data_IF_438555614742
#
_entry.id   IF_438555614742
#
_cell.length_a   1.000
_cell.length_b   1.000
_cell.length_c   1.000
_cell.angle_alpha   90.00
_cell.angle_beta   90.00
_cell.angle_gamma   90.00
#
_symmetry.space_group_name_H-M   'P 1'
#
loop_
_entity.id
_entity.type
_entity.pdbx_description
1 polymer ?
#
# COMPACT_ATOMS: atom_id res chain seq x y z
N UNK A 1 1.74 -32.41 -3.06
CA UNK A 1 1.57 -32.10 -2.13
C UNK A 1 1.17 -30.50 -2.23
N UNK A 2 -0.04 -30.14 -1.68
CA UNK A 2 -1.01 -28.97 -1.39
C UNK A 2 0.32 -27.79 -0.62
N UNK A 3 -0.42 -26.86 -1.18
CA UNK A 3 0.55 -25.70 -0.43
C UNK A 3 0.18 -25.51 1.47
N UNK A 4 -1.34 -25.75 1.19
CA UNK A 4 -1.83 -26.03 2.57
C UNK A 4 -1.13 -27.14 3.75
N UNK A 5 -0.45 -28.36 3.01
CA UNK A 5 0.25 -28.96 3.64
C UNK A 5 1.85 -28.65 4.08
N UNK A 6 2.24 -27.58 3.32
CA UNK A 6 3.73 -26.81 3.41
C UNK A 6 3.52 -26.26 4.93
N UNK A 7 2.45 -24.96 5.02
CA UNK A 7 2.36 -24.13 5.97
C UNK A 7 1.67 -24.62 7.54
N UNK A 8 2.38 -24.75 8.29
CA UNK A 8 1.89 -24.62 9.65
C UNK A 8 2.02 -23.30 10.83
N UNK A 9 2.26 -22.22 9.83
CA UNK A 9 2.17 -20.85 10.69
C UNK A 9 1.51 -19.99 10.02
N UNK A 10 1.30 -19.42 11.22
CA UNK A 10 0.02 -18.08 10.20
C UNK A 10 0.06 -17.34 9.36
N UNK A 11 -0.32 -17.15 8.56
CA UNK A 11 -0.31 -16.42 7.16
C UNK A 11 -1.21 -14.93 7.33
N UNK A 12 -0.75 -13.96 6.84
CA UNK A 12 -1.38 -12.73 6.31
C UNK A 12 -1.54 -12.90 4.50
N UNK A 13 -2.30 -12.53 4.24
CA UNK A 13 -2.46 -12.11 2.76
C UNK A 13 -3.18 -10.73 2.47
N UNK A 14 -2.87 -9.89 1.95
CA UNK A 14 -3.58 -8.47 1.46
C UNK A 14 -3.25 -8.36 0.04
N UNK A 15 -4.54 -7.88 -0.28
CA UNK A 15 -5.25 -7.40 -1.68
C UNK A 15 -5.61 -5.93 -1.49
N UNK A 16 -5.34 -5.38 -2.49
CA UNK A 16 -6.05 -4.07 -2.72
C UNK A 16 -5.08 -3.46 -4.23
N UNK A 17 -5.56 -2.23 -4.90
CA UNK A 17 -5.38 -1.74 -6.09
C UNK A 17 -4.37 -0.67 -5.24
N UNK A 18 -3.83 0.06 -4.23
CA UNK A 18 -2.65 0.64 -4.09
C UNK A 18 -2.55 0.37 -2.52
N UNK A 19 -1.39 0.85 -1.97
CA UNK A 19 -0.53 1.04 -0.40
C UNK A 19 -0.53 -0.57 0.09
N UNK A 20 -0.27 -1.42 -1.01
CA UNK A 20 -0.41 -2.96 -0.30
C UNK A 20 1.09 -3.36 0.42
N UNK A 21 2.67 -3.60 -0.13
CA UNK A 21 3.90 -2.97 0.14
C UNK A 21 3.92 -2.31 1.16
N UNK A 22 3.97 -1.24 1.39
CA UNK A 22 3.89 0.04 2.42
C UNK A 22 3.06 -0.63 3.97
N UNK A 23 1.74 -0.76 3.37
CA UNK A 23 1.59 -1.64 4.59
C UNK A 23 2.22 -2.54 5.22
N UNK A 24 2.79 -3.58 4.53
CA UNK A 24 3.34 -5.18 4.88
C UNK A 24 4.51 -4.49 5.12
N UNK A 25 5.36 -3.38 5.14
CA UNK A 25 6.98 -2.78 4.98
C UNK A 25 6.45 -2.15 6.64
N UNK A 26 5.43 -1.59 7.36
CA UNK A 26 4.99 -1.06 8.46
C UNK A 26 4.40 -2.09 9.19
N UNK A 27 3.98 -3.37 8.76
CA UNK A 27 3.62 -4.07 9.64
C UNK A 27 4.67 -4.95 10.08
N UNK A 28 6.19 -5.80 8.97
CA UNK A 28 7.10 -5.80 9.53
C UNK A 28 7.76 -5.03 10.69
N UNK A 29 8.12 -3.96 10.53
CA UNK A 29 9.24 -3.09 11.33
C UNK A 29 8.14 -3.02 13.07
N UNK A 30 6.63 -3.40 13.18
CA UNK A 30 6.33 -3.72 14.32
C UNK A 30 6.99 -5.04 14.95
N UNK A 31 7.05 -6.11 13.84
CA UNK A 31 6.89 -7.89 14.19
C UNK A 31 7.84 -8.10 14.83
N UNK A 32 9.18 -7.39 13.37
CA UNK A 32 10.33 -8.69 12.95
C UNK A 32 11.10 -8.60 14.31
N UNK A 33 11.43 -7.75 15.41
CA UNK A 33 11.93 -8.15 16.90
C UNK A 33 11.51 -8.71 17.58
N UNK A 34 10.47 -9.79 17.27
CA UNK A 34 10.08 -10.36 18.12
C UNK A 34 9.41 -11.79 17.59
N UNK A 35 9.60 -11.40 16.14
CA UNK A 35 9.00 -12.83 15.40
C UNK A 35 10.22 -12.90 13.66
N UNK A 36 10.38 -14.22 13.66
CA UNK A 36 10.71 -14.65 12.16
C UNK A 36 9.66 -14.63 10.88
N UNK A 37 10.15 -13.60 9.91
CA UNK A 37 8.79 -12.93 9.31
C UNK A 37 9.23 -13.53 7.21
N UNK A 38 8.29 -14.61 7.07
CA UNK A 38 8.53 -14.40 5.16
C UNK A 38 7.55 -13.62 5.27
N UNK A 39 8.30 -12.75 4.24
CA UNK A 39 7.37 -11.95 3.09
C UNK A 39 7.11 -12.05 1.79
N UNK A 40 6.43 -11.78 0.79
CA UNK A 40 5.83 -11.86 -0.49
C UNK A 40 5.67 -10.54 -0.95
N UNK A 41 6.69 -9.49 -1.56
CA UNK A 41 5.59 -8.11 -1.89
C UNK A 41 6.47 -7.82 -3.08
N UNK A 42 6.01 -6.36 -3.71
CA UNK A 42 6.66 -5.98 -4.69
C UNK A 42 8.02 -5.59 -4.66
N UNK A 43 8.73 -5.66 -3.78
CA UNK A 43 10.10 -5.85 -3.40
C UNK A 43 10.78 -7.61 -3.70
N UNK A 44 9.94 -8.58 -3.62
CA UNK A 44 10.41 -9.66 -3.29
C UNK A 44 10.22 -10.85 -2.74
N UNK A 45 10.76 -12.17 -2.69
CA UNK A 45 10.76 -12.54 -1.20
C UNK A 45 11.89 -12.47 -0.03
N UNK A 46 11.58 -11.92 1.01
CA UNK A 46 12.30 -11.85 2.18
C UNK A 46 11.81 -12.52 3.23
N UNK A 47 12.63 -12.77 3.69
CA UNK A 47 12.88 -13.61 5.06
C UNK A 47 13.51 -12.53 6.25
N UNK A 48 12.86 -11.74 7.23
CA UNK A 48 13.48 -11.20 8.20
C UNK A 48 13.33 -11.67 9.76
N UNK A 49 14.19 -11.47 10.26
CA UNK A 49 14.79 -11.93 11.73
C UNK A 49 15.61 -11.14 12.70
N UNK A 50 14.70 -10.21 13.40
CA UNK A 50 15.18 -8.55 14.11
C UNK A 50 15.78 -8.02 13.66
N UNK A 51 16.76 -7.53 13.51
CA UNK A 51 17.71 -6.78 12.73
C UNK A 51 17.75 -6.98 11.30
N UNK A 52 17.92 -8.52 11.14
CA UNK A 52 18.67 -8.88 10.18
C UNK A 52 17.25 -8.96 8.98
N UNK A 53 17.74 -9.01 7.51
CA UNK A 53 16.92 -9.23 6.64
C UNK A 53 17.47 -10.07 5.88
N UNK A 54 17.13 -10.89 4.85
CA UNK A 54 17.78 -11.71 3.80
C UNK A 54 16.93 -11.33 2.75
N UNK A 55 17.52 -10.99 1.32
CA UNK A 55 16.57 -11.06 0.27
C UNK A 55 17.10 -12.59 -0.24
N UNK A 56 15.97 -12.83 -0.51
CA UNK A 56 15.50 -14.34 -1.14
C UNK A 56 15.53 -14.94 -2.47
N UNK A 57 14.89 -13.71 -3.08
CA UNK A 57 14.33 -13.56 -4.51
C UNK A 57 13.99 -12.08 -4.63
N UNK A 58 14.54 -11.54 -5.88
CA UNK A 58 13.96 -10.04 -6.28
C UNK A 58 13.26 -10.32 -7.94
N UNK A 59 12.31 -9.47 -7.85
CA UNK A 59 11.93 -9.29 -9.56
C UNK A 59 10.64 -10.17 -9.47
N UNK A 60 10.08 -10.93 -8.57
CA UNK A 60 9.21 -11.52 -8.32
C UNK A 60 7.68 -11.07 -8.46
N UNK A 61 7.12 -11.43 -9.05
CA UNK A 61 5.87 -11.11 -9.21
C UNK A 61 4.17 -11.58 -8.03
N UNK A 62 3.76 -10.73 -7.56
CA UNK A 62 2.90 -11.02 -6.65
C UNK A 62 1.83 -11.78 -6.97
N UNK A 63 1.94 -12.86 -7.68
CA UNK A 63 0.89 -13.55 -7.76
C UNK A 63 0.44 -14.96 -6.74
N UNK A 64 -0.65 -15.49 -6.79
CA UNK A 64 -0.47 -16.55 -5.57
C UNK A 64 0.21 -17.58 -6.35
N UNK A 65 0.68 -18.33 -7.19
CA UNK A 65 1.29 -18.90 -7.53
C UNK A 65 3.24 -18.77 -6.66
N UNK A 66 2.98 -17.57 -6.76
CA UNK A 66 4.42 -16.92 -6.06
C UNK A 66 4.83 -17.77 -4.93
N UNK A 67 3.44 -17.38 -3.98
CA UNK A 67 3.76 -17.93 -2.47
C UNK A 67 4.11 -19.69 -2.51
N UNK A 68 4.30 -20.27 -2.96
CA UNK A 68 4.88 -21.81 -3.16
C UNK A 68 6.19 -21.26 -3.13
N UNK A 69 6.65 -20.71 -4.09
CA UNK A 69 8.47 -20.15 -4.19
C UNK A 69 8.85 -19.76 -2.92
N UNK A 70 8.22 -18.71 -2.13
CA UNK A 70 8.25 -17.96 -0.78
C UNK A 70 8.70 -19.22 -0.31
N UNK A 71 7.64 -19.77 0.45
CA UNK A 71 7.83 -21.27 1.34
C UNK A 71 9.10 -22.30 1.31
N UNK A 72 9.33 -22.22 -0.18
CA UNK A 72 10.16 -22.68 -0.59
C UNK A 72 11.45 -22.31 -0.17
N UNK A 73 11.98 -21.02 -0.29
CA UNK A 73 13.17 -20.65 -0.21
C UNK A 73 13.23 -19.97 1.16
N UNK A 74 12.07 -19.96 1.93
CA UNK A 74 12.31 -20.02 3.73
C UNK A 74 13.51 -20.69 3.69
N UNK A 75 14.71 -19.97 4.75
CA UNK A 75 15.64 -21.12 5.36
C UNK A 75 15.51 -21.64 6.12
N UNK A 76 14.05 -21.59 7.07
CA UNK A 76 13.35 -21.90 8.05
C UNK A 76 12.32 -22.04 8.65
N UNK A 77 11.19 -22.82 8.87
CA UNK A 77 9.76 -22.32 9.55
C UNK A 77 9.46 -20.87 9.73
N UNK A 78 9.34 -20.16 9.46
CA UNK A 78 9.01 -18.64 10.20
C UNK A 78 7.97 -19.20 11.18
N UNK A 79 7.62 -17.99 12.15
CA UNK A 79 6.99 -17.51 13.06
C UNK A 79 5.70 -17.26 12.71
N UNK A 80 5.65 -16.35 11.40
CA UNK A 80 4.74 -15.44 10.18
C UNK A 80 4.56 -15.68 8.84
N UNK A 81 4.00 -15.68 7.94
CA UNK A 81 4.08 -14.94 6.04
C UNK A 81 3.04 -13.85 6.52
N UNK A 82 3.36 -13.02 5.27
CA UNK A 82 2.57 -12.17 5.11
C UNK A 82 2.86 -11.38 3.29
N UNK A 83 2.14 -11.94 3.00
CA UNK A 83 1.94 -11.86 1.19
C UNK A 83 1.17 -11.15 0.75
N UNK A 84 1.41 -10.27 -0.08
CA UNK A 84 0.81 -9.41 -1.09
C UNK A 84 0.24 -10.50 -2.33
N UNK A 85 -0.52 -10.01 -2.53
CA UNK A 85 -1.15 -10.92 -3.64
C UNK A 85 -1.96 -9.90 -4.15
N UNK A 86 -2.01 -10.07 -5.91
CA UNK A 86 -2.38 -9.08 -6.50
C UNK A 86 -3.90 -8.78 -7.14
N UNK A 87 -4.13 -10.21 -7.40
CA UNK A 87 -5.55 -10.22 -7.69
C UNK A 87 -6.38 -11.03 -6.35
N UNK A 88 -6.63 -11.39 -5.65
CA UNK A 88 -7.22 -12.24 -4.71
C UNK A 88 -6.32 -13.13 -3.48
N UNK A 89 -6.90 -13.42 -2.55
CA UNK A 89 -6.56 -14.42 -1.58
C UNK A 89 -6.65 -15.36 -2.08
N UNK A 90 -6.14 -16.76 -1.78
CA UNK A 90 -5.65 -17.72 -1.93
C UNK A 90 -6.55 -18.79 -0.82
N UNK A 91 -7.15 -18.71 0.20
CA UNK A 91 -7.95 -19.35 0.74
C UNK A 91 -7.38 -19.44 2.00
N UNK A 92 -5.77 -19.77 2.15
CA UNK A 92 -4.59 -19.93 2.89
C UNK A 92 -4.84 -19.32 4.54
N UNK A 93 -5.25 -18.11 4.19
CA UNK A 93 -4.67 -16.72 4.82
C UNK A 93 -5.59 -16.87 6.45
N UNK A 94 -4.90 -16.51 7.23
CA UNK A 94 -5.51 -16.38 8.94
C UNK A 94 -5.66 -15.25 8.91
N UNK A 95 -5.81 -14.33 8.31
CA UNK A 95 -5.92 -12.68 7.97
C UNK A 95 -5.48 -12.45 6.37
N UNK A 96 -6.80 -12.11 6.44
CA UNK A 96 -7.33 -11.74 5.03
C UNK A 96 -7.46 -10.18 5.16
N UNK A 97 -6.99 -9.47 4.04
CA UNK A 97 -7.09 -7.90 4.12
C UNK A 97 -7.25 -7.35 2.69
N UNK A 98 -8.29 -6.75 2.33
CA UNK A 98 -9.06 -6.19 1.52
C UNK A 98 -8.96 -4.29 1.74
N UNK A 99 -7.89 -3.96 1.09
CA UNK A 99 -7.27 -2.67 1.45
C UNK A 99 -8.32 -1.61 0.57
N UNK A 100 -7.85 -2.18 -0.87
CA UNK A 100 -8.80 -0.69 -1.70
C UNK A 100 -9.13 -1.30 -2.68
N UNK A 101 -10.54 -0.74 -3.44
CA UNK A 101 -10.47 -1.21 -5.11
C UNK A 101 -10.91 0.12 -5.59
N UNK A 102 -9.61 0.70 -6.42
CA UNK A 102 -9.81 1.69 -6.79
C UNK A 102 -10.34 1.53 -8.56
N UNK A 103 -9.66 0.62 -9.34
CA UNK A 103 -10.58 0.34 -10.75
C UNK A 103 -11.06 -1.58 -10.96
N UNK A 104 -12.23 -1.15 -10.72
CA UNK A 104 -12.63 -2.53 -11.63
C UNK A 104 -12.79 -3.09 -12.44
N UNK A 105 -11.80 -3.49 -13.10
CA UNK A 105 -11.28 -4.01 -14.16
C UNK A 105 -11.57 -5.24 -14.44
N UNK A 106 -12.09 -5.65 -16.39
CA UNK A 106 -12.02 -6.95 -16.48
C UNK A 106 -10.63 -7.62 -16.46
N UNK A 107 -11.33 -9.04 -15.88
CA UNK A 107 -9.80 -9.99 -15.79
C UNK A 107 -10.27 -11.39 -16.91
N UNK A 108 -9.39 -12.10 -16.68
CA UNK A 108 -9.75 -13.16 -17.35
C UNK A 108 -10.69 -13.51 -18.85
N UNK A 109 -9.90 -12.26 -19.66
CA UNK A 109 -10.82 -11.93 -20.84
C UNK A 109 -12.17 -11.87 -20.77
N UNK A 110 -12.69 -10.84 -19.86
CA UNK A 110 -13.70 -10.07 -19.81
C UNK A 110 -14.89 -11.29 -19.06
N UNK A 111 -14.33 -12.66 -18.61
CA UNK A 111 -15.13 -13.48 -18.42
C UNK A 111 -15.49 -13.17 -16.36
N UNK A 112 -14.63 -12.55 -15.88
CA UNK A 112 -14.66 -12.41 -14.44
C UNK A 112 -14.03 -10.45 -13.97
N UNK A 113 -13.83 -9.80 -12.71
CA UNK A 113 -13.73 -8.70 -12.89
C UNK A 113 -12.35 -8.78 -11.32
N UNK A 114 -11.91 -7.46 -11.60
CA UNK A 114 -10.40 -7.07 -10.25
C UNK A 114 -11.52 -7.04 -9.10
N UNK A 115 -12.74 -7.04 -8.95
CA UNK A 115 -13.34 -6.60 -7.78
C UNK A 115 -13.87 -8.16 -7.22
N UNK A 116 -14.29 -9.05 -7.93
CA UNK A 116 -14.43 -10.20 -8.10
C UNK A 116 -13.31 -10.95 -7.26
N UNK A 117 -12.51 -10.66 -7.79
CA UNK A 117 -10.94 -11.75 -7.88
C UNK A 117 -10.68 -11.67 -6.30
N UNK A 118 -10.96 -9.95 -5.85
CA UNK A 118 -10.48 -9.84 -4.59
C UNK A 118 -11.20 -10.22 -3.44
N UNK A 119 -12.74 -10.76 -3.55
CA UNK A 119 -13.90 -11.16 -3.05
C UNK A 119 -13.51 -12.49 -2.71
N UNK A 120 -12.78 -13.23 -3.51
CA UNK A 120 -12.09 -14.50 -3.43
C UNK A 120 -11.49 -14.67 -1.79
N UNK A 121 -10.68 -13.68 -1.17
CA UNK A 121 -10.30 -13.52 0.13
C UNK A 121 -11.51 -14.11 1.54
N UNK A 122 -12.76 -13.15 1.00
CA UNK A 122 -13.99 -13.40 1.85
C UNK A 122 -14.50 -15.22 1.11
N UNK A 123 -14.82 -15.40 -0.01
CA UNK A 123 -15.69 -16.21 -0.31
C UNK A 123 -15.01 -17.67 -0.17
N UNK A 124 -13.65 -17.69 -0.41
CA UNK A 124 -12.52 -19.30 -0.29
C UNK A 124 -12.29 -19.68 0.75
N UNK A 125 -11.90 -18.34 2.02
CA UNK A 125 -11.23 -18.32 3.23
C UNK A 125 -11.41 -19.57 4.17
N UNK A 126 -10.11 -20.22 4.78
CA UNK A 126 -10.46 -21.07 5.35
C UNK A 126 -11.29 -21.09 6.65
N UNK A 127 -11.96 -21.88 7.26
CA UNK A 127 -12.53 -22.15 8.33
C UNK A 127 -11.75 -21.02 10.04
N UNK A 128 -12.64 -20.21 10.39
CA UNK A 128 -11.78 -19.65 11.46
C UNK A 128 -10.86 -18.33 10.91
N UNK A 129 -10.44 -18.07 9.86
CA UNK A 129 -10.35 -17.07 9.08
C UNK A 129 -10.80 -15.51 9.63
N UNK A 130 -10.01 -14.45 9.56
CA UNK A 130 -10.34 -13.28 10.21
C UNK A 130 -9.86 -12.61 8.37
N UNK A 131 -10.90 -11.53 7.92
CA UNK A 131 -11.12 -11.03 6.89
C UNK A 131 -11.19 -9.39 7.39
N UNK A 132 -10.24 -8.67 7.18
CA UNK A 132 -10.78 -7.21 7.35
C UNK A 132 -10.91 -6.44 6.20
N UNK A 133 -11.45 -5.61 6.22
CA UNK A 133 -11.99 -4.82 4.52
C UNK A 133 -12.12 -3.53 5.23
N UNK A 134 -11.97 -2.30 3.85
CA UNK A 134 -11.60 -0.56 4.24
C UNK A 134 -13.54 -0.45 4.71
N UNK A 135 -14.09 0.20 5.60
CA UNK A 135 -15.22 0.53 5.78
C UNK A 135 -15.25 2.05 5.02
N UNK A 136 -14.10 2.43 4.57
CA UNK A 136 -14.01 3.89 3.43
C UNK A 136 -14.14 3.50 2.05
N UNK A 137 -14.00 2.56 1.82
CA UNK A 137 -14.34 2.18 0.20
C UNK A 137 -15.84 1.73 -0.41
N UNK A 138 -16.33 2.43 -1.03
CA UNK A 138 -17.92 1.93 -1.34
C UNK A 138 -18.07 0.73 -1.87
N UNK A 139 -16.96 -0.05 -2.52
CA UNK A 139 -17.32 -0.92 -3.32
C UNK A 139 -16.94 -2.09 -1.84
N UNK A 140 -16.34 -1.82 -0.67
CA UNK A 140 -16.24 -2.79 0.28
C UNK A 140 -17.34 -2.60 1.25
N UNK A 141 -17.32 -1.28 1.66
CA UNK A 141 -18.21 -1.16 2.95
C UNK A 141 -19.31 -1.84 3.03
N UNK A 142 -20.34 -2.34 1.93
CA UNK A 142 -21.65 -3.32 2.26
C UNK A 142 -21.33 -4.57 2.96
N UNK A 143 -19.69 -4.58 2.57
CA UNK A 143 -19.78 -6.46 2.80
C UNK A 143 -19.74 -7.17 4.49
N UNK A 144 -20.30 -9.01 4.13
CA UNK A 144 -20.97 -9.05 5.25
C UNK A 144 -20.07 -10.11 5.73
N UNK A 145 -19.62 -10.17 6.90
CA UNK A 145 -18.88 -11.50 7.58
C UNK A 145 -17.17 -10.92 7.81
N UNK A 146 -17.42 -10.01 7.94
CA UNK A 146 -15.52 -9.47 7.83
C UNK A 146 -15.84 -8.36 8.68
N UNK A 147 -14.74 -8.08 9.62
CA UNK A 147 -14.19 -7.03 9.92
C UNK A 147 -14.12 -5.32 9.67
N UNK A 148 -14.06 -4.55 10.10
CA UNK A 148 -13.35 -3.11 9.01
C UNK A 148 -12.72 -2.67 10.14
N UNK A 149 -11.59 -2.09 9.21
CA UNK A 149 -10.86 -0.68 9.18
C UNK A 149 -11.45 0.62 8.85
N UNK A 150 -11.11 1.90 9.12
CA UNK A 150 -11.42 3.29 8.80
C UNK A 150 -9.96 3.96 9.18
N UNK A 151 -9.76 4.27 7.88
CA UNK A 151 -8.49 5.66 7.92
C UNK A 151 -9.21 6.68 8.40
N UNK A 152 -10.47 7.37 7.72
CA UNK A 152 -11.40 8.27 8.22
C UNK A 152 -12.11 8.40 9.72
N UNK A 153 -11.91 7.38 10.42
CA UNK A 153 -12.75 7.63 11.34
C UNK A 153 -13.92 6.64 11.86
N UNK A 154 -14.52 6.24 10.99
CA UNK A 154 -15.88 5.73 10.69
C UNK A 154 -15.76 4.74 11.86
N UNK A 155 -17.00 4.43 12.18
CA UNK A 155 -17.40 3.37 13.35
C UNK A 155 -16.46 1.83 12.85
N UNK A 156 -15.81 1.12 13.22
CA UNK A 156 -15.39 0.11 12.78
C UNK A 156 -14.30 -0.42 13.96
N UNK A 157 -14.41 -1.92 13.62
CA UNK A 157 -13.46 -2.70 14.82
C UNK A 157 -11.55 -2.26 14.51
N UNK A 158 -11.48 -1.31 13.45
CA UNK A 158 -10.45 -1.00 13.68
C UNK A 158 -10.13 0.69 13.29
N UNK A 159 -10.01 1.72 14.24
CA UNK A 159 -10.03 2.90 13.08
C UNK A 159 -9.05 4.08 13.58
N UNK A 160 -8.59 5.07 12.70
CA UNK A 160 -8.08 6.20 13.21
C UNK A 160 -8.37 7.20 13.23
N UNK A 161 -7.98 7.61 14.71
CA UNK A 161 -8.68 9.34 14.93
C UNK A 161 -7.71 10.47 15.11
N UNK A 162 -7.99 11.09 15.02
CA UNK A 162 -7.13 12.72 15.08
C UNK A 162 -6.33 12.48 14.62
N UNK A 163 -6.42 12.45 12.89
CA UNK A 163 -5.08 12.06 11.80
C UNK A 163 -4.61 13.34 12.00
N UNK A 164 -3.14 13.74 11.81
CA UNK A 164 -2.77 14.88 11.73
C UNK A 164 -1.30 14.55 10.54
N UNK A 165 -1.35 15.39 9.54
CA UNK A 165 -0.52 14.92 8.59
C UNK A 165 0.33 16.45 8.19
N UNK A 166 1.22 15.98 8.42
CA UNK A 166 2.55 17.61 7.92
C UNK A 166 3.20 16.98 7.29
N UNK A 167 4.30 18.01 7.14
CA UNK A 167 5.67 17.46 6.38
C UNK A 167 6.33 17.12 7.91
N UNK A 168 5.95 17.14 9.11
CA UNK A 168 6.93 16.74 10.40
C UNK A 168 6.81 15.13 10.95
N UNK A 169 5.34 14.68 9.74
CA UNK A 169 5.48 13.22 9.70
C UNK A 169 3.64 13.15 9.73
N UNK A 170 3.33 12.07 10.40
CA UNK A 170 1.75 11.41 10.63
C UNK A 170 1.79 10.83 12.00
N UNK A 171 0.77 11.42 12.87
CA UNK A 171 0.44 11.25 13.92
C UNK A 171 -1.23 11.02 13.81
N UNK A 172 -1.74 10.00 14.58
CA UNK A 172 -3.09 9.91 14.84
C UNK A 172 -3.20 8.66 16.14
N UNK A 173 -4.78 8.53 16.28
CA UNK A 173 -4.59 7.47 17.42
C UNK A 173 -5.56 6.71 16.45
N UNK A 174 -4.60 4.58 17.33
CA UNK A 174 -5.25 4.16 15.84
C UNK A 174 -6.80 3.25 17.59
N UNK A 175 -7.69 3.17 17.12
CA UNK A 175 -8.78 2.30 18.00
C UNK A 175 -9.27 1.03 18.11
N UNK A 176 -8.89 0.47 18.65
CA UNK A 176 -9.23 -1.27 18.71
C UNK A 176 -10.86 -1.60 19.27
N UNK A 177 -11.93 -1.51 18.62
CA UNK A 177 -13.07 -1.92 18.94
C UNK A 177 -13.82 -3.42 18.78
N UNK A 178 -13.39 -4.53 19.52
CA UNK A 178 -13.69 -6.04 19.92
C UNK A 178 -12.85 -6.62 18.23
N UNK A 179 -11.72 -6.24 18.03
CA UNK A 179 -10.83 -6.16 16.70
C UNK A 179 -10.56 -7.78 16.91
N UNK A 180 -10.88 -9.00 16.16
CA UNK A 180 -10.77 -10.83 16.64
C UNK A 180 -9.64 -11.00 15.56
N UNK A 181 -8.25 -10.75 17.09
CA UNK A 181 -6.98 -11.51 16.84
C UNK A 181 -6.74 -13.12 16.54
N UNK A 182 -5.41 -13.71 16.53
CA UNK A 182 -5.01 -14.62 16.78
C UNK A 182 -5.52 -15.21 18.21
N UNK A 183 -5.64 -14.39 19.11
CA UNK A 183 -5.11 -14.71 20.58
C UNK A 183 -6.98 -14.31 21.18
N UNK A 184 -7.42 -13.52 20.39
CA UNK A 184 -9.36 -13.35 20.90
C UNK A 184 -9.82 -11.79 20.22
N UNK A 185 -10.61 -11.44 21.15
CA UNK A 185 -11.33 -9.72 21.15
C UNK A 185 -10.15 -9.10 21.58
N UNK A 186 -9.75 -7.68 21.05
CA UNK A 186 -8.98 -6.79 21.58
C UNK A 186 -9.54 -5.18 21.05
N UNK A 187 -9.98 -4.83 22.60
CA UNK A 187 -10.27 -3.64 22.38
C UNK A 187 -9.50 -2.01 22.77
N UNK A 188 -9.12 -1.17 22.77
CA UNK A 188 -7.71 -0.43 23.53
C UNK A 188 -7.58 0.59 22.37
N UNK A 189 -6.87 1.54 22.65
CA UNK A 189 -5.99 2.43 21.95
C UNK A 189 -4.54 2.62 21.81
N UNK A 190 -3.62 2.59 20.45
CA UNK A 190 -2.20 3.46 20.41
C UNK A 190 -2.20 3.86 19.68
N UNK A 191 -1.15 5.13 20.48
CA UNK A 191 -0.79 6.55 19.94
C UNK A 191 0.49 5.64 18.39
N UNK A 192 -0.04 6.44 16.96
CA UNK A 192 0.85 6.17 16.08
C UNK A 192 1.08 7.19 15.76
N UNK A 193 2.60 7.06 15.52
CA UNK A 193 3.57 8.27 14.42
C UNK A 193 4.36 7.82 13.77
N UNK A 194 4.67 8.75 12.54
CA UNK A 194 5.79 8.54 12.19
C UNK A 194 7.08 9.62 12.41
N UNK A 195 8.25 9.14 11.86
CA UNK A 195 9.52 10.14 11.71
C UNK A 195 9.04 11.28 10.32
N UNK A 196 9.66 12.42 10.74
CA UNK A 196 9.64 13.10 9.06
C UNK A 196 9.81 12.68 7.67
N UNK A 197 8.78 12.90 6.99
CA UNK A 197 8.67 12.55 5.81
C UNK A 197 7.48 11.62 5.17
N UNK A 198 7.39 10.54 5.46
CA UNK A 198 6.26 10.17 4.82
C UNK A 198 4.93 11.08 4.83
N UNK A 199 4.45 11.92 3.38
CA UNK A 199 3.38 12.76 2.97
C UNK A 199 1.91 12.13 2.41
N UNK A 200 1.34 12.48 3.70
CA UNK A 200 -0.54 12.24 2.52
C UNK A 200 -0.82 11.14 3.74
N UNK A 201 -2.05 11.27 3.22
CA UNK A 201 -3.44 10.77 4.29
C UNK A 201 -3.37 9.22 3.90
N UNK A 202 -2.91 8.58 2.40
CA UNK A 202 -3.07 7.67 2.44
C UNK A 202 -1.61 6.74 3.03
N UNK A 203 -0.93 7.46 3.72
CA UNK A 203 0.08 6.98 4.63
C UNK A 203 -0.43 6.57 6.30
N UNK A 204 -2.19 7.45 6.36
CA UNK A 204 -2.41 6.72 7.51
C UNK A 204 -3.37 5.58 7.36
N UNK A 205 -3.73 5.29 6.29
CA UNK A 205 -4.38 4.01 6.13
C UNK A 205 -3.50 2.84 5.87
N UNK A 206 -2.09 3.06 5.43
CA UNK A 206 -1.11 1.89 5.30
C UNK A 206 -0.76 1.46 6.73
N UNK A 207 -0.58 3.09 7.51
CA UNK A 207 0.04 2.66 8.82
C UNK A 207 -0.96 1.71 9.95
N UNK A 208 -1.98 2.27 9.58
CA UNK A 208 -3.19 1.65 10.94
C UNK A 208 -3.30 0.42 10.04
N UNK A 209 -3.33 -0.06 8.69
CA UNK A 209 -3.27 -1.57 8.42
C UNK A 209 -2.03 -2.49 8.72
N UNK A 210 -0.91 -1.88 8.90
CA UNK A 210 0.35 -2.33 9.45
C UNK A 210 -0.07 -2.55 10.77
N UNK A 211 0.01 -1.28 11.83
CA UNK A 211 -0.71 -1.46 13.16
C UNK A 211 -1.83 -2.71 13.25
N UNK A 212 -2.69 -2.79 12.57
CA UNK A 212 -3.85 -3.98 12.90
C UNK A 212 -3.07 -5.34 12.35
N UNK A 213 -2.02 -5.27 11.33
CA UNK A 213 -1.58 -6.67 11.13
C UNK A 213 -0.81 -6.87 12.52
N UNK A 214 -0.14 -5.98 13.14
CA UNK A 214 0.81 -6.16 14.50
C UNK A 214 0.11 -6.64 15.05
N UNK A 215 -1.48 -6.16 15.51
CA UNK A 215 -2.16 -6.54 16.80
C UNK A 215 -2.96 -7.80 16.31
N UNK A 216 -3.10 -8.06 15.08
CA UNK A 216 -3.58 -9.64 14.81
C UNK A 216 -2.37 -10.97 16.04
N UNK A 217 -1.19 -10.01 15.75
CA UNK A 217 -0.40 -11.72 16.12
C UNK A 217 0.02 -11.37 17.32
N UNK A 218 0.42 -9.80 18.00
CA UNK A 218 0.82 -9.50 19.10
C UNK A 218 -0.01 -8.01 19.74
N UNK A 219 -0.98 -8.37 20.58
CA UNK A 219 -1.18 -7.14 20.99
C UNK A 219 -0.90 -6.49 22.60
N UNK A 220 0.08 -5.36 21.97
CA UNK A 220 0.13 -4.51 23.78
C UNK A 220 0.04 -3.42 23.06
N UNK A 221 -0.49 -2.52 24.56
CA UNK A 221 -0.57 -1.03 24.02
C UNK A 221 0.23 0.36 24.47
N UNK A 222 1.39 -0.83 23.71
CA UNK A 222 2.73 0.22 23.38
C UNK A 222 2.10 0.88 21.90
N UNK A 223 3.16 2.01 22.12
CA UNK A 223 2.61 3.40 20.66
C UNK A 223 3.13 2.71 19.82
N UNK A 224 2.70 3.16 18.49
CA UNK A 224 3.44 2.25 17.26
C UNK A 224 4.68 3.74 16.64
N UNK A 225 5.73 2.87 15.85
CA UNK A 225 6.70 4.69 15.36
C UNK A 225 7.20 3.60 14.19
N UNK A 226 6.85 4.73 13.46
CA UNK A 226 7.31 4.36 11.80
C UNK A 226 8.58 5.53 11.67
N UNK A 227 9.29 4.52 10.95
CA UNK A 227 10.30 5.69 9.97
C UNK A 227 9.86 5.54 8.45
N UNK A 228 10.98 6.73 7.73
CA UNK A 228 10.45 6.74 6.53
C UNK A 228 10.92 5.69 5.57
N UNK A 229 11.82 4.48 6.16
CA UNK A 229 12.31 3.81 5.49
C UNK A 229 11.04 2.46 5.19
N UNK A 230 10.42 2.68 5.56
CA UNK A 230 8.51 1.93 6.05
C UNK A 230 7.86 2.15 5.00
N UNK A 231 8.39 3.29 4.37
CA UNK A 231 7.78 3.90 2.98
C UNK A 231 8.38 4.00 1.81
N UNK A 232 9.27 3.66 1.62
CA UNK A 232 10.41 3.29 0.50
C UNK A 232 10.48 4.64 0.31
N UNK A 233 10.04 4.58 -1.37
CA UNK A 233 10.19 5.70 -2.00
C UNK A 233 8.89 6.10 -2.58
N UNK A 234 7.44 5.71 -1.94
CA UNK A 234 6.18 6.23 -2.16
C UNK A 234 5.68 7.10 -1.41
N UNK A 235 5.67 8.31 -1.92
CA UNK A 235 4.98 9.32 -1.44
C UNK A 235 5.71 10.12 -0.27
N UNK A 236 7.32 9.96 0.14
CA UNK A 236 8.14 10.58 0.82
C UNK A 236 9.44 11.97 0.62
N UNK A 237 9.31 12.80 1.24
CA UNK A 237 9.76 13.69 1.28
C UNK A 237 11.33 13.43 0.63
N UNK A 238 12.02 13.65 -0.61
CA UNK A 238 13.04 13.68 -0.56
C UNK A 238 14.50 14.58 -0.58
N UNK A 239 13.52 16.25 -0.18
CA UNK A 239 13.74 17.79 0.27
C UNK A 239 13.42 18.08 0.76
N UNK A 240 13.51 19.22 1.62
CA UNK A 240 13.12 20.16 3.00
C UNK A 240 12.92 21.68 2.07
N UNK A 241 14.12 22.23 1.24
CA UNK A 241 14.14 23.27 1.19
C UNK A 241 14.73 23.14 -0.62
N UNK A 242 14.00 23.46 -1.63
CA UNK A 242 12.16 23.60 -1.35
C UNK A 242 12.12 22.18 -1.28
N UNK A 243 10.93 21.88 -0.67
CA UNK A 243 10.29 20.51 -0.63
C UNK A 243 10.39 19.66 -1.96
N UNK A 244 10.63 18.47 -1.79
CA UNK A 244 10.66 17.62 -3.11
C UNK A 244 10.16 16.47 -2.45
N UNK A 245 8.88 16.06 -3.30
CA UNK A 245 8.19 14.66 -2.70
C UNK A 245 7.75 13.83 -3.66
N UNK A 246 8.72 12.30 -3.60
CA UNK A 246 8.89 11.46 -4.84
C UNK A 246 7.90 10.43 -4.30
N UNK A 247 6.83 10.08 -5.46
CA UNK A 247 5.92 8.34 -5.39
C UNK A 247 6.86 8.08 -6.50
N UNK A 248 7.58 7.08 -6.21
CA UNK A 248 7.69 5.66 -6.98
C UNK A 248 7.15 4.52 -6.84
N UNK A 249 6.26 4.26 -8.07
CA UNK A 249 6.02 3.08 -8.12
C UNK A 249 5.54 1.91 -9.43
N UNK A 250 5.96 0.58 -9.49
CA UNK A 250 5.89 0.07 -10.62
C UNK A 250 4.07 0.35 -11.25
N UNK A 251 3.22 0.79 -10.46
CA UNK A 251 2.09 0.71 -11.07
C UNK A 251 1.46 1.85 -10.26
N UNK A 252 1.32 2.91 -11.36
CA UNK A 252 0.88 4.49 -11.21
C UNK A 252 -0.60 3.90 -11.94
N UNK A 253 -1.39 4.03 -11.47
CA UNK A 253 -3.08 4.14 -11.82
C UNK A 253 -3.74 5.57 -11.95
N UNK A 254 -4.46 6.42 -12.87
CA UNK A 254 -4.97 7.36 -12.69
C UNK A 254 -5.35 7.67 -11.17
N UNK A 255 -6.36 7.00 -10.61
CA UNK A 255 -6.48 7.27 -9.59
C UNK A 255 -5.71 7.20 -8.34
N UNK A 256 -4.43 6.60 -8.83
CA UNK A 256 -3.01 6.50 -7.44
C UNK A 256 -2.66 8.04 -7.63
N UNK A 257 -2.49 8.63 -9.03
CA UNK A 257 -1.83 10.03 -9.43
C UNK A 257 -2.92 10.80 -8.98
N UNK A 258 -4.03 10.83 -9.12
CA UNK A 258 -5.32 11.88 -8.22
C UNK A 258 -4.67 11.96 -6.87
N UNK A 259 -5.41 10.90 -5.87
CA UNK A 259 -4.62 10.77 -4.92
C UNK A 259 -3.52 11.41 -4.77
N UNK A 260 -2.23 11.05 -4.92
CA UNK A 260 -1.18 11.57 -4.77
C UNK A 260 -0.92 13.29 -5.26
N UNK A 261 -1.67 13.48 -5.80
CA UNK A 261 -1.52 15.30 -6.07
C UNK A 261 -2.82 15.61 -4.76
N UNK A 262 -3.33 15.29 -4.80
CA UNK A 262 -4.16 15.48 -3.24
C UNK A 262 -3.07 15.70 -2.38
N UNK A 263 -3.27 14.69 -1.56
CA UNK A 263 -2.30 14.50 -0.81
C UNK A 263 -0.77 15.47 -0.62
N UNK A 264 -0.46 15.61 -1.88
CA UNK A 264 0.67 16.76 -1.75
C UNK A 264 -0.10 18.34 -1.32
N UNK A 265 -1.11 18.62 -2.22
CA UNK A 265 -1.74 19.93 -2.19
C UNK A 265 -2.02 20.19 -0.73
N UNK A 266 -1.86 19.03 0.04
CA UNK A 266 -2.78 19.46 1.61
C UNK A 266 -1.80 20.06 2.43
N UNK A 267 -0.44 19.80 1.97
CA UNK A 267 0.68 20.22 2.34
C UNK A 267 1.44 21.74 1.88
N UNK A 268 1.77 21.16 0.37
CA UNK A 268 2.50 22.06 -0.25
C UNK A 268 2.08 22.83 -1.42
N UNK A 269 1.89 24.30 -1.97
CA UNK A 269 1.55 24.98 -3.06
C UNK A 269 1.93 23.78 -4.19
N UNK A 270 1.21 24.28 -4.98
CA UNK A 270 0.93 23.69 -6.65
C UNK A 270 2.28 24.16 -7.47
N UNK A 271 3.34 24.44 -6.90
CA UNK A 271 4.47 24.42 -7.46
C UNK A 271 5.06 24.28 -9.06
N UNK A 272 5.09 23.34 -9.33
CA UNK A 272 5.64 21.89 -9.77
C UNK A 272 5.24 20.59 -10.08
N UNK A 273 4.66 20.33 -10.82
CA UNK A 273 4.13 18.50 -11.20
C UNK A 273 5.38 17.91 -12.24
N UNK A 274 6.25 16.67 -11.34
CA UNK A 274 6.82 16.01 -12.33
C UNK A 274 6.59 14.37 -12.86
N UNK A 275 6.01 14.42 -13.80
CA UNK A 275 5.11 12.74 -14.33
C UNK A 275 6.43 12.18 -15.03
N UNK A 276 6.83 10.66 -14.93
CA UNK A 276 7.10 10.41 -15.92
C UNK A 276 7.97 8.72 -15.53
N UNK A 277 8.99 7.86 -16.13
CA UNK A 277 9.45 6.65 -15.66
C UNK A 277 9.28 5.80 -17.09
N UNK A 278 8.67 4.61 -16.93
CA UNK A 278 9.28 3.50 -17.88
C UNK A 278 7.56 3.16 -17.98
N UNK A 279 7.48 2.91 -19.34
CA UNK A 279 6.37 2.58 -20.11
C UNK A 279 5.80 1.39 -20.12
N UNK A 280 5.02 0.65 -19.11
CA UNK A 280 4.65 -0.87 -19.29
C UNK A 280 3.63 -1.18 -19.84
N UNK A 281 4.15 -2.52 -20.64
CA UNK A 281 3.12 -3.11 -21.62
C UNK A 281 2.25 -4.15 -21.63
N UNK A 282 2.91 -5.08 -20.12
CA UNK A 282 1.41 -5.61 -19.60
C UNK A 282 1.05 -5.35 -18.75
N UNK A 283 -0.26 -6.12 -18.61
CA UNK A 283 -1.74 -6.15 -18.16
C UNK A 283 -1.53 -4.68 -16.85
N UNK A 284 -2.75 -3.86 -17.33
CA UNK A 284 -2.87 -2.54 -16.76
C UNK A 284 -2.26 -1.41 -17.36
N UNK A 285 -2.80 -1.79 -18.67
CA UNK A 285 -2.14 -0.23 -19.17
C UNK A 285 -2.72 1.01 -18.62
N UNK A 286 -2.05 1.60 -18.33
CA UNK A 286 -2.43 3.26 -17.86
C UNK A 286 -2.45 4.34 -19.12
N UNK A 287 -3.66 4.57 -19.53
CA UNK A 287 -4.04 5.48 -20.44
C UNK A 287 -3.43 6.60 -20.38
N UNK A 288 -2.34 6.93 -21.05
CA UNK A 288 -1.35 8.35 -21.03
C UNK A 288 -2.45 9.82 -21.49
N UNK A 289 -4.08 9.57 -21.82
CA UNK A 289 -4.84 9.88 -22.21
C UNK A 289 -5.38 10.66 -20.79
N UNK A 290 -6.07 9.45 -20.21
CA UNK A 290 -6.63 9.75 -19.05
C UNK A 290 -5.77 10.48 -17.95
N UNK A 291 -4.08 9.92 -17.94
CA UNK A 291 -3.38 10.80 -17.21
C UNK A 291 -3.36 12.11 -17.23
N UNK A 292 -3.32 12.49 -18.51
CA UNK A 292 -2.84 13.63 -18.89
C UNK A 292 -3.96 14.35 -18.33
N UNK A 293 -5.26 14.52 -18.56
CA UNK A 293 -6.64 15.13 -18.21
C UNK A 293 -6.72 14.83 -16.83
N UNK A 294 -6.15 14.16 -15.78
CA UNK A 294 -5.87 14.70 -14.28
C UNK A 294 -4.76 15.70 -14.28
N UNK A 295 -4.28 15.81 -15.05
CA UNK A 295 -3.01 16.77 -14.86
C UNK A 295 -3.29 18.32 -15.29
N UNK A 296 -3.76 17.99 -16.60
CA UNK A 296 -4.65 19.16 -16.80
C UNK A 296 -5.77 19.91 -15.70
N UNK A 297 -6.53 19.42 -15.26
CA UNK A 297 -7.27 19.62 -14.47
C UNK A 297 -6.89 20.19 -13.12
N UNK A 298 -5.60 19.30 -12.56
CA UNK A 298 -4.75 20.23 -11.27
C UNK A 298 -4.06 21.33 -11.75
N UNK A 299 -4.41 21.87 -9.96
CA UNK A 299 -3.58 23.30 -10.15
C UNK A 299 -2.09 23.45 -10.49
N UNK A 300 -1.40 22.82 -10.90
CA UNK A 300 -0.05 22.99 -11.24
C UNK A 300 -0.16 23.32 -12.73
N UNK A 301 0.73 24.69 -12.84
CA UNK A 301 0.95 25.38 -13.67
C UNK A 301 2.54 24.89 -14.79
N UNK A 302 3.01 24.39 -14.12
CA UNK A 302 4.45 24.02 -14.57
C UNK A 302 4.41 22.26 -14.37
N UNK A 303 4.58 21.39 -15.42
CA UNK A 303 4.64 20.14 -15.37
C UNK A 303 6.07 19.98 -16.44
N UNK A 304 6.57 19.10 -15.41
CA UNK A 304 7.27 18.37 -15.96
C UNK A 304 7.67 17.19 -16.80
N UNK A 305 7.88 16.51 -18.14
CA UNK A 305 7.69 15.04 -18.34
C UNK A 305 8.76 14.24 -18.37
N UNK A 306 8.99 12.96 -18.28
CA UNK A 306 10.25 12.57 -18.74
C UNK A 306 9.82 11.00 -18.87
N UNK A 307 11.15 10.51 -19.39
CA UNK A 307 11.33 8.74 -19.73
C UNK A 307 10.49 9.21 -20.63
N UNK A 308 9.85 7.36 -21.25
CA UNK A 308 8.89 6.71 -21.96
C UNK A 308 7.32 7.03 -21.43
N UNK A 309 7.29 7.35 -20.29
CA UNK A 309 5.81 7.23 -19.78
C UNK A 309 5.73 9.06 -20.23
N UNK A 310 6.42 9.75 -20.09
CA UNK A 310 6.27 11.45 -19.83
C UNK A 310 6.30 11.71 -21.08
N UNK A 311 7.03 11.05 -22.29
CA UNK A 311 6.64 11.45 -23.46
C UNK A 311 5.46 10.71 -24.18
N UNK A 312 4.64 9.91 -23.78
CA UNK A 312 3.63 8.94 -24.10
C UNK A 312 2.70 10.38 -23.74
N UNK A 313 2.83 10.60 -22.53
CA UNK A 313 1.53 11.99 -21.76
C UNK A 313 1.42 12.98 -22.77
N UNK A 314 3.03 13.51 -23.36
CA UNK A 314 3.06 14.68 -23.83
C UNK A 314 1.92 15.15 -24.99
N UNK A 315 1.85 14.21 -25.51
CA UNK A 315 1.52 14.55 -26.74
C UNK A 315 -0.68 14.70 -26.35
N UNK A 316 -0.89 14.48 -25.45
CA UNK A 316 -2.38 14.97 -24.80
C UNK A 316 -2.14 16.66 -23.78
N UNK A 317 -1.08 16.66 -23.08
CA UNK A 317 -1.46 17.87 -22.55
C UNK A 317 -1.26 19.21 -23.44
N UNK A 318 -1.96 20.02 -23.04
CA UNK A 318 -2.26 21.60 -24.15
C UNK A 318 -2.79 22.71 -22.48
N UNK A 319 -2.13 23.57 -22.77
CA UNK A 319 -2.54 24.78 -21.75
C UNK A 319 -1.55 25.07 -20.28
N UNK A 320 -0.40 23.83 -20.45
CA UNK A 320 0.33 23.77 -19.40
C UNK A 320 1.54 24.15 -19.39
N UNK A 321 2.90 24.77 -18.86
CA UNK A 321 4.36 24.90 -19.47
C UNK A 321 4.88 24.05 -19.08
N UNK A 322 5.07 23.01 -20.20
CA UNK A 322 5.80 22.09 -20.45
C UNK A 322 7.06 22.18 -19.71
N UNK A 323 8.15 21.50 -19.23
CA UNK A 323 9.25 21.89 -19.26
C UNK A 323 9.87 20.12 -19.38
N UNK A 324 11.71 20.18 -19.31
CA UNK A 324 12.39 19.32 -19.34
C UNK A 324 12.58 19.03 -17.80
N UNK A 325 12.30 17.44 -17.29
CA UNK A 325 12.86 16.98 -15.89
C UNK A 325 14.19 17.16 -15.67
N UNK A 326 14.36 18.30 -14.65
CA UNK A 326 15.43 18.85 -14.14
C UNK A 326 16.40 18.82 -12.75
N UNK A 327 16.81 18.52 -12.04
CA UNK A 327 16.72 17.91 -10.54
C UNK A 327 16.91 19.30 -10.09
N UNK A 328 17.68 20.37 -10.87
CA UNK A 328 18.52 21.59 -9.95
C UNK A 328 17.21 22.39 -9.82
N UNK A 329 16.14 22.13 -9.90
CA UNK A 329 15.23 23.16 -10.03
C UNK A 329 14.60 23.79 -8.76
N UNK A 330 14.90 25.29 -8.41
CA UNK A 330 14.92 25.37 -6.35
C UNK A 330 13.46 25.56 -6.90
N UNK A 331 12.44 25.15 -6.88
CA UNK A 331 11.02 24.85 -6.51
C UNK A 331 10.51 23.76 -5.49
N UNK A 332 9.16 24.06 -5.37
CA UNK A 332 8.60 22.93 -4.84
C UNK A 332 8.28 21.75 -5.95
N UNK A 333 8.13 20.54 -5.55
CA UNK A 333 7.40 19.63 -6.44
C UNK A 333 6.87 18.29 -5.84
N UNK A 334 6.21 18.25 -6.48
CA UNK A 334 5.50 16.34 -6.78
C UNK A 334 6.18 15.59 -7.88
N UNK A 335 6.78 14.22 -7.48
CA UNK A 335 7.84 13.62 -8.18
C UNK A 335 6.63 12.43 -8.30
N UNK A 336 5.77 12.30 -9.29
CA UNK A 336 5.26 10.81 -10.10
C UNK A 336 6.12 10.07 -10.68
N UNK A 337 6.89 9.17 -10.21
CA UNK A 337 8.13 7.97 -11.48
C UNK A 337 6.83 6.90 -11.14
N UNK A 338 6.82 6.30 -12.35
CA UNK A 338 6.90 5.04 -12.79
C UNK A 338 7.82 3.79 -12.93
N UNK A 339 8.11 3.23 -11.93
CA UNK A 339 8.99 2.36 -11.79
C UNK A 339 9.50 1.15 -12.96
#
# INVERSE_FOLDING_TARGET
MLVSDMIKFPVVEITGSFGKTTSVMCAISLLRKKFSILSLTSNGICFYRDENSETLAENISTTPANIIRAVRLSPEEPDLAIFEVSLGGTGIADLGIIKNVYDDYPIAKGTSSALKAKMSMITERKMGSTVIVNADDEKLSGLVEVQRFSPSGKSSEVRALDAKVCFKGIEFTAIFSGFRSLAGRISGARQVKSTVGPIGRQHVENMLVGVAIASYFFWDESDAEFCLENFGRKMVLESMEPPRVLNKSPSISPKSIEVSIRDYLEIFPPARLEVGGKLKTSCGSVSPEKVAEIIQASPFEEVALFGEFGEAIKKFIKGKRTTEACPAVATSALVLERG
#
